data_IF_788715252474
#
_entry.id   IF_788715252474
#
_cell.length_a   1.000
_cell.length_b   1.000
_cell.length_c   1.000
_cell.angle_alpha   90.00
_cell.angle_beta   90.00
_cell.angle_gamma   90.00
#
_symmetry.space_group_name_H-M   'P 1'
#
loop_
_entity.id
_entity.type
_entity.pdbx_description
1 polymer ?
#
# COMPACT_ATOMS: atom_id res chain seq x y z
N UNK A 1 -16.17 -14.58 -19.02
CA UNK A 1 -14.87 -14.20 -20.29
C UNK A 1 -15.98 -13.01 -20.34
N UNK A 2 -15.51 -11.68 -19.81
CA UNK A 2 -14.84 -10.94 -19.24
C UNK A 2 -15.57 -9.80 -18.65
N UNK A 3 -14.70 -9.16 -17.13
CA UNK A 3 -14.82 -8.34 -16.58
C UNK A 3 -13.72 -7.91 -15.41
N UNK A 4 -13.10 -6.82 -16.37
CA UNK A 4 -12.16 -6.12 -15.82
C UNK A 4 -10.78 -6.87 -15.22
N UNK A 5 -9.98 -7.93 -16.29
CA UNK A 5 -8.62 -7.90 -16.29
C UNK A 5 -8.10 -7.05 -16.73
N UNK A 6 -7.81 -5.74 -15.49
CA UNK A 6 -6.10 -5.24 -15.76
C UNK A 6 -5.45 -5.98 -16.36
N UNK A 7 -5.15 -6.35 -17.71
CA UNK A 7 -4.25 -6.28 -18.17
C UNK A 7 -3.37 -5.42 -17.76
N UNK A 8 -2.40 -6.11 -16.85
CA UNK A 8 -0.83 -4.81 -16.67
C UNK A 8 -0.29 -5.24 -17.69
N UNK A 9 0.13 -4.31 -18.58
CA UNK A 9 1.24 -4.47 -19.90
C UNK A 9 1.73 -5.74 -19.11
N UNK A 10 2.43 -5.69 -20.69
CA UNK A 10 3.32 -7.11 -20.51
C UNK A 10 4.51 -6.59 -19.65
N UNK A 11 5.23 -6.81 -19.00
CA UNK A 11 6.52 -6.66 -18.47
C UNK A 11 7.36 -6.55 -19.25
N UNK A 12 7.91 -5.36 -19.70
CA UNK A 12 9.20 -5.02 -20.68
C UNK A 12 10.32 -5.97 -20.78
N UNK A 13 11.10 -6.21 -21.51
CA UNK A 13 12.32 -7.18 -21.61
C UNK A 13 13.11 -6.28 -20.57
N UNK A 14 13.62 -6.97 -19.68
CA UNK A 14 14.77 -6.31 -18.70
C UNK A 14 15.79 -5.87 -19.23
N UNK A 15 16.09 -6.18 -20.29
CA UNK A 15 17.07 -5.05 -21.26
C UNK A 15 16.71 -3.76 -21.63
N UNK A 16 16.00 -3.62 -21.31
CA UNK A 16 15.26 -2.38 -21.64
C UNK A 16 14.76 -1.14 -20.59
N UNK A 17 15.00 -1.60 -19.12
CA UNK A 17 14.44 -1.43 -18.01
C UNK A 17 15.43 -1.39 -16.88
N UNK A 18 16.91 -1.86 -17.85
CA UNK A 18 17.76 -2.37 -16.42
C UNK A 18 18.45 -0.93 -15.79
N UNK A 19 18.97 0.54 -16.81
CA UNK A 19 19.26 1.44 -16.61
C UNK A 19 18.49 1.85 -15.60
N UNK A 20 16.95 1.99 -15.94
CA UNK A 20 15.86 2.76 -15.32
C UNK A 20 16.06 2.13 -14.00
N UNK A 21 15.98 0.97 -14.02
CA UNK A 21 15.46 0.06 -12.71
C UNK A 21 16.93 0.41 -11.80
N UNK A 22 18.21 0.19 -12.00
CA UNK A 22 19.50 0.31 -11.17
C UNK A 22 18.87 2.05 -11.37
N UNK A 23 18.94 3.07 -11.56
CA UNK A 23 18.99 4.14 -11.02
C UNK A 23 17.35 4.60 -10.06
N UNK A 24 16.20 3.78 -10.34
CA UNK A 24 15.19 3.71 -9.24
C UNK A 24 15.59 3.16 -7.88
N UNK A 25 16.60 2.07 -7.73
CA UNK A 25 16.85 1.41 -6.94
C UNK A 25 17.77 1.96 -6.10
N UNK A 26 18.80 2.90 -6.71
CA UNK A 26 19.82 3.47 -6.00
C UNK A 26 19.25 4.68 -4.92
N UNK A 27 18.37 4.98 -5.79
CA UNK A 27 17.87 6.30 -4.16
C UNK A 27 17.39 5.12 -3.24
N UNK A 28 16.88 4.13 -3.06
CA UNK A 28 16.78 3.26 -1.58
C UNK A 28 18.10 2.83 -0.96
N UNK A 29 19.00 3.08 -1.73
CA UNK A 29 20.59 2.57 -0.77
C UNK A 29 20.99 2.63 0.14
N UNK A 30 20.55 4.11 0.36
CA UNK A 30 20.76 4.69 2.07
C UNK A 30 19.99 3.99 3.31
N UNK A 31 19.25 3.18 3.00
CA UNK A 31 18.27 2.73 3.97
C UNK A 31 18.91 1.08 4.14
N UNK A 32 19.59 0.83 3.51
CA UNK A 32 20.76 0.05 4.27
C UNK A 32 22.21 -0.12 4.79
N UNK A 33 22.02 -0.22 5.95
CA UNK A 33 23.79 -0.09 6.65
C UNK A 33 24.27 -1.02 5.91
N UNK A 34 24.03 -1.90 5.30
CA UNK A 34 25.12 -3.37 4.48
C UNK A 34 24.23 -3.28 3.41
N UNK A 35 25.51 -4.24 2.50
CA UNK A 35 25.11 -4.46 1.61
C UNK A 35 24.65 -5.26 0.87
N UNK A 36 24.92 -6.71 1.46
CA UNK A 36 24.28 -8.00 1.25
C UNK A 36 22.38 -7.65 1.38
N UNK A 37 21.92 -6.85 2.36
CA UNK A 37 20.27 -6.43 2.23
C UNK A 37 19.75 -5.98 1.44
N UNK A 38 20.73 -5.01 0.81
CA UNK A 38 20.54 -4.36 -0.46
C UNK A 38 20.16 -4.81 -1.57
N UNK A 39 21.64 -5.62 -2.10
CA UNK A 39 21.57 -6.61 -2.92
C UNK A 39 20.63 -7.61 -2.71
N UNK A 40 20.24 -8.22 -2.12
CA UNK A 40 18.73 -8.94 -1.82
C UNK A 40 17.64 -8.39 -2.57
N UNK A 41 17.41 -6.92 -1.77
CA UNK A 41 16.19 -5.93 -2.26
C UNK A 41 16.42 -5.74 -3.43
N UNK A 42 17.68 -5.53 -4.16
CA UNK A 42 17.42 -5.51 -5.63
C UNK A 42 17.00 -6.87 -6.52
N UNK A 43 17.04 -7.83 -5.89
CA UNK A 43 16.98 -9.36 -6.44
C UNK A 43 15.40 -9.71 -5.99
N UNK A 44 15.10 -8.77 -4.84
CA UNK A 44 13.73 -9.34 -4.69
C UNK A 44 12.84 -8.68 -5.63
N UNK A 45 12.81 -7.29 -5.26
CA UNK A 45 11.78 -6.35 -6.06
C UNK A 45 12.19 -6.85 -7.64
N UNK A 46 13.05 -7.13 -8.33
CA UNK A 46 13.43 -7.75 -9.53
C UNK A 46 12.22 -9.45 -9.90
N UNK A 47 12.55 -10.08 -8.98
CA UNK A 47 11.86 -11.40 -8.95
C UNK A 47 10.26 -11.08 -8.73
N UNK A 48 10.06 -10.41 -7.93
CA UNK A 48 8.32 -9.46 -8.21
C UNK A 48 7.54 -9.45 -9.19
N UNK A 49 8.79 -9.25 -10.34
CA UNK A 49 8.53 -8.57 -11.50
C UNK A 49 8.21 -9.57 -12.31
N UNK A 50 9.00 -10.21 -12.15
CA UNK A 50 9.12 -11.84 -12.78
C UNK A 50 8.16 -12.67 -13.21
N UNK A 51 8.35 -14.07 -13.53
CA UNK A 51 7.06 -15.06 -14.24
C UNK A 51 6.87 -15.87 -13.01
N UNK A 52 7.18 -15.15 -11.47
CA UNK A 52 6.92 -16.53 -10.46
C UNK A 52 5.44 -16.35 -10.60
N UNK A 53 5.03 -17.87 -10.73
CA UNK A 53 3.71 -17.54 -10.43
C UNK A 53 2.64 -17.61 -9.01
N UNK A 54 3.49 -18.36 -7.89
CA UNK A 54 2.87 -16.97 -6.45
C UNK A 54 4.46 -16.83 -5.81
N UNK A 55 4.18 -15.46 -5.03
CA UNK A 55 5.08 -14.65 -4.53
C UNK A 55 5.35 -15.16 -3.23
N UNK A 56 5.32 -15.98 -2.57
CA UNK A 56 6.16 -16.59 -1.46
C UNK A 56 7.89 -16.63 -1.28
N UNK A 57 8.21 -16.97 -0.12
CA UNK A 57 9.54 -16.56 0.29
C UNK A 57 10.57 -17.65 -0.39
N UNK A 58 10.05 -19.48 -0.77
CA UNK A 58 11.04 -20.32 -1.72
C UNK A 58 10.78 -19.78 -3.21
N UNK A 59 9.06 -19.58 -3.83
CA UNK A 59 9.59 -19.13 -5.33
C UNK A 59 9.98 -17.96 -5.77
N UNK A 60 10.13 -17.13 -4.83
CA UNK A 60 10.82 -15.72 -5.04
C UNK A 60 12.09 -16.59 -4.87
N UNK A 61 13.16 -16.93 -3.95
CA UNK A 61 14.39 -17.42 -3.77
C UNK A 61 14.58 -18.30 -4.44
N UNK A 62 13.47 -19.54 -5.53
CA UNK A 62 13.90 -20.10 -6.33
C UNK A 62 14.54 -19.27 -8.09
N UNK A 63 13.46 -18.29 -8.07
CA UNK A 63 13.41 -17.31 -9.24
C UNK A 63 14.97 -16.40 -9.39
N UNK A 64 14.98 -15.87 -7.88
CA UNK A 64 16.15 -15.27 -7.99
C UNK A 64 17.38 -16.05 -8.02
N UNK A 65 17.69 -17.40 -8.09
CA UNK A 65 18.98 -18.69 -8.06
C UNK A 65 19.13 -18.32 -5.97
N UNK A 66 18.78 -18.40 -5.15
CA UNK A 66 19.39 -18.58 -3.78
C UNK A 66 18.79 -19.86 -3.85
N UNK A 67 19.81 -20.57 -2.71
CA UNK A 67 19.55 -22.03 -2.19
C UNK A 67 18.45 -22.44 -1.79
N UNK A 68 18.28 -21.29 -0.39
CA UNK A 68 17.30 -21.56 0.26
C UNK A 68 16.55 -20.40 0.80
N UNK A 69 14.97 -20.46 1.06
CA UNK A 69 14.30 -19.10 1.42
C UNK A 69 14.95 -17.79 2.77
N UNK A 70 16.25 -18.96 3.00
CA UNK A 70 16.52 -17.47 4.20
C UNK A 70 17.26 -16.44 4.34
N UNK A 71 17.31 -16.08 2.56
CA UNK A 71 17.99 -14.82 2.73
C UNK A 71 16.53 -13.83 1.94
N UNK A 72 15.09 -14.34 1.22
CA UNK A 72 14.41 -13.52 1.57
C UNK A 72 13.37 -13.13 2.63
N UNK A 73 13.51 -14.45 3.46
CA UNK A 73 12.89 -14.02 4.78
C UNK A 73 13.56 -13.20 5.65
N UNK A 74 14.99 -13.33 5.52
CA UNK A 74 15.66 -12.02 5.95
C UNK A 74 15.69 -10.91 5.87
N UNK A 75 15.66 -11.13 4.86
CA UNK A 75 15.32 -9.37 4.25
C UNK A 75 13.88 -8.98 4.52
N UNK A 76 13.05 -9.48 4.94
CA UNK A 76 11.39 -9.35 4.95
C UNK A 76 11.43 -8.95 6.92
N UNK A 77 12.05 -10.33 7.56
CA UNK A 77 11.79 -10.49 9.14
C UNK A 77 12.68 -9.70 9.63
N UNK A 78 13.85 -9.35 9.63
CA UNK A 78 14.52 -9.01 9.92
C UNK A 78 15.77 -8.31 9.62
N UNK A 79 15.85 -7.69 8.52
CA UNK A 79 16.94 -7.15 8.01
C UNK A 79 16.37 -5.47 8.88
N UNK A 80 17.34 -4.33 8.38
CA UNK A 80 17.51 -3.19 9.53
C UNK A 80 16.90 -2.45 8.38
N UNK A 81 15.89 -2.13 8.12
CA UNK A 81 15.94 -0.59 6.99
C UNK A 81 13.85 -0.65 7.02
N UNK A 82 13.75 1.20 6.84
CA UNK A 82 12.29 1.59 7.18
C UNK A 82 11.94 1.33 6.09
N UNK A 83 10.59 0.72 6.54
CA UNK A 83 9.20 0.56 4.92
C UNK A 83 8.69 1.97 4.69
N UNK A 84 8.69 2.65 5.97
CA UNK A 84 8.10 4.02 6.09
C UNK A 84 9.05 5.30 4.89
N UNK A 85 10.37 5.05 5.64
CA UNK A 85 11.52 5.40 4.87
C UNK A 85 11.48 5.48 3.28
N UNK A 86 11.03 4.20 3.11
CA UNK A 86 11.14 3.38 1.27
C UNK A 86 9.99 4.30 0.75
N UNK A 87 8.80 4.19 1.66
CA UNK A 87 7.79 5.00 1.05
C UNK A 87 7.33 6.42 0.56
N UNK A 88 8.44 7.39 1.73
CA UNK A 88 8.51 8.51 1.73
C UNK A 88 9.98 9.16 0.24
N UNK A 89 10.45 8.04 0.16
CA UNK A 89 11.62 7.65 -1.42
C UNK A 89 10.47 7.96 -2.80
N UNK A 90 9.81 7.11 -3.00
CA UNK A 90 9.00 6.69 -3.62
C UNK A 90 7.86 7.84 -3.67
N UNK A 91 7.13 8.43 -2.62
CA UNK A 91 6.36 9.93 -3.00
C UNK A 91 7.88 10.86 -3.52
N UNK A 92 8.68 10.97 -3.12
CA UNK A 92 9.70 11.76 -3.67
C UNK A 92 10.13 11.49 -5.14
N UNK A 93 10.25 10.29 -5.32
CA UNK A 93 10.34 9.84 -7.16
C UNK A 93 8.83 9.86 -7.87
N UNK A 94 7.59 9.98 -7.01
CA UNK A 94 6.18 10.06 -7.87
C UNK A 94 6.20 11.68 -7.97
N UNK A 95 6.61 12.47 -7.30
CA UNK A 95 6.46 13.74 -7.41
C UNK A 95 7.45 14.18 -8.70
N UNK A 96 8.62 14.12 -8.85
CA UNK A 96 9.66 14.21 -10.02
C UNK A 96 9.23 13.49 -11.51
N UNK A 97 8.86 11.92 -10.92
CA UNK A 97 8.02 11.34 -12.23
C UNK A 97 6.74 11.64 -13.19
N UNK A 98 5.95 11.70 -12.01
CA UNK A 98 4.52 11.31 -12.05
C UNK A 98 3.65 12.88 -11.32
N UNK A 99 4.09 13.51 -11.06
CA UNK A 99 3.78 15.01 -10.63
C UNK A 99 3.20 15.53 -11.42
N UNK A 100 1.77 16.06 -11.08
CA UNK A 100 0.98 16.21 -12.12
C UNK A 100 -0.19 17.86 -11.49
N UNK A 101 -0.29 18.91 -11.82
CA UNK A 101 -1.32 20.08 -10.83
C UNK A 101 -2.53 19.39 -10.80
N UNK A 102 -3.23 18.17 -11.33
CA UNK A 102 -4.20 17.46 -11.90
C UNK A 102 -4.16 16.26 -11.02
N UNK A 103 -3.44 15.84 -10.82
CA UNK A 103 -3.20 14.44 -10.15
C UNK A 103 -4.24 14.24 -9.47
N UNK A 104 -4.11 13.09 -8.93
CA UNK A 104 -5.75 12.36 -8.32
C UNK A 104 -4.69 11.34 -7.43
N UNK A 105 -5.65 11.90 -6.05
CA UNK A 105 -5.59 10.65 -5.04
C UNK A 105 -6.53 9.40 -5.13
N UNK A 106 -6.03 8.46 -5.04
CA UNK A 106 -7.31 6.56 -5.16
C UNK A 106 -7.15 5.94 -3.60
N UNK A 107 -7.95 6.56 -2.94
CA UNK A 107 -8.41 5.73 -1.78
C UNK A 107 -9.13 4.45 -1.65
N UNK A 108 -8.47 3.18 -1.43
CA UNK A 108 -8.73 2.02 -1.93
C UNK A 108 -8.34 1.25 -0.67
N UNK A 109 -9.24 -0.48 -0.39
CA UNK A 109 -8.91 -0.98 0.33
C UNK A 109 -8.63 -2.73 -0.48
N UNK A 110 -7.63 -3.44 0.62
CA UNK A 110 -7.66 -4.59 -0.06
C UNK A 110 -7.24 -5.84 0.86
N UNK A 111 -8.45 -6.45 0.73
CA UNK A 111 -8.30 -7.94 1.40
C UNK A 111 -7.57 -8.77 1.07
N UNK A 112 -6.68 -9.02 2.08
CA UNK A 112 -5.53 -10.72 2.06
C UNK A 112 -6.70 -11.73 3.16
N UNK A 113 -6.98 -12.27 2.45
CA UNK A 113 -7.61 -13.79 3.15
C UNK A 113 -6.70 -14.36 3.79
N UNK A 114 -7.24 -14.77 4.79
CA UNK A 114 -5.80 -15.68 5.82
C UNK A 114 -6.55 -16.82 6.79
N UNK A 115 -6.06 -17.70 7.02
CA UNK A 115 -6.15 -18.89 7.86
C UNK A 115 -5.51 -18.74 9.22
N UNK A 116 -6.09 -19.47 10.46
CA UNK A 116 -5.65 -18.87 11.60
C UNK A 116 -5.82 -17.74 12.41
N UNK A 117 -5.55 -17.35 13.72
CA UNK A 117 -5.47 -16.29 14.60
C UNK A 117 -4.07 -15.17 14.60
N UNK A 118 -3.32 -15.77 14.10
CA UNK A 118 -1.22 -15.17 14.15
C UNK A 118 -1.20 -13.77 13.05
N UNK A 119 -1.79 -14.08 12.23
CA UNK A 119 -1.35 -12.78 11.14
C UNK A 119 -1.94 -11.76 12.06
N UNK A 120 -1.00 -10.53 12.39
CA UNK A 120 -1.51 -9.43 12.59
C UNK A 120 -2.73 -8.79 12.01
N UNK A 121 -3.31 -8.19 12.88
CA UNK A 121 -4.89 -7.85 12.12
C UNK A 121 -5.83 -8.35 11.50
N UNK A 122 -5.53 -9.76 11.42
CA UNK A 122 -6.47 -10.87 10.99
C UNK A 122 -7.92 -11.17 12.06
N UNK A 123 -9.35 -10.73 10.99
CA UNK A 123 -10.33 -10.63 11.78
C UNK A 123 -11.19 -11.33 10.86
N UNK A 124 -12.56 -11.96 11.24
CA UNK A 124 -13.44 -11.83 10.33
C UNK A 124 -13.82 -10.67 10.34
N UNK A 125 -14.40 -10.14 8.96
CA UNK A 125 -14.89 -8.36 8.31
C UNK A 125 -14.92 -9.01 6.98
N UNK A 126 -15.73 -7.58 6.79
CA UNK A 126 -15.73 -8.06 5.28
C UNK A 126 -14.54 -7.48 4.16
N UNK A 127 -14.69 -8.25 3.16
CA UNK A 127 -13.65 -8.39 2.59
C UNK A 127 -14.16 -7.85 0.97
N UNK A 128 -13.84 -6.95 0.46
CA UNK A 128 -14.42 -6.27 -1.13
C UNK A 128 -13.89 -7.75 -1.94
N UNK A 129 -12.59 -8.04 -1.76
CA UNK A 129 -11.88 -8.94 -2.78
C UNK A 129 -12.44 -10.07 -2.90
N UNK A 130 -13.37 -10.71 -1.64
CA UNK A 130 -14.30 -12.11 -1.50
C UNK A 130 -15.63 -12.09 -1.44
N UNK A 131 -16.11 -10.51 -1.31
CA UNK A 131 -17.34 -10.42 -1.94
C UNK A 131 -17.99 -11.09 -1.05
N UNK A 132 -17.93 -10.98 0.83
CA UNK A 132 -18.29 -11.46 1.98
C UNK A 132 -17.64 -11.50 2.61
N UNK A 133 -18.06 -11.93 4.01
CA UNK A 133 -17.34 -11.12 5.64
C UNK A 133 -16.36 -13.18 5.38
N UNK A 134 -15.32 -12.75 5.95
CA UNK A 134 -14.18 -13.62 6.03
C UNK A 134 -13.19 -13.55 6.85
N UNK A 135 -12.05 -14.14 7.49
CA UNK A 135 -10.93 -14.18 8.09
C UNK A 135 -10.44 -13.56 6.74
N UNK A 136 -10.04 -12.53 7.48
CA UNK A 136 -8.74 -11.08 6.42
C UNK A 136 -8.06 -10.22 7.05
N UNK A 137 -7.11 -10.01 6.51
CA UNK A 137 -6.41 -8.91 7.08
C UNK A 137 -7.22 -7.75 6.00
N UNK A 138 -7.12 -6.21 6.13
CA UNK A 138 -7.45 -5.21 5.43
C UNK A 138 -6.25 -4.55 5.45
N UNK A 139 -5.74 -4.06 4.26
CA UNK A 139 -5.04 -2.97 3.92
C UNK A 139 -5.54 -1.81 3.35
N UNK A 140 -5.36 -0.90 3.81
CA UNK A 140 -5.92 0.45 3.01
C UNK A 140 -4.29 1.30 2.27
N UNK A 141 -4.68 1.69 1.34
CA UNK A 141 -4.19 2.27 0.19
C UNK A 141 -4.46 3.31 -0.11
N UNK A 142 -3.02 4.27 -0.38
CA UNK A 142 -3.45 5.42 -1.34
C UNK A 142 -2.71 5.87 -2.10
N UNK A 143 -3.28 5.27 -3.62
CA UNK A 143 -2.31 5.37 -4.98
C UNK A 143 -2.42 6.87 -5.56
N UNK A 144 -1.81 6.93 -6.55
CA UNK A 144 -1.97 8.54 -7.50
C UNK A 144 -2.15 8.23 -8.25
N UNK A 145 -2.95 8.72 -9.26
CA UNK A 145 -2.94 8.59 -10.78
C UNK A 145 -2.95 10.14 -11.56
N UNK A 146 -2.16 10.19 -12.60
CA UNK A 146 -1.96 11.14 -13.52
C UNK A 146 -1.86 11.09 -14.72
N UNK A 147 -1.73 12.01 -15.92
CA UNK A 147 -1.92 11.44 -17.11
C UNK A 147 -0.48 10.92 -17.57
N UNK A 148 0.76 10.30 -16.62
CA UNK A 148 1.75 10.23 -16.45
C UNK A 148 1.91 8.33 -16.43
N UNK A 149 0.88 7.98 -15.47
CA UNK A 149 0.79 7.16 -15.14
C UNK A 149 -0.01 6.77 -13.67
N UNK A 150 0.50 5.51 -12.77
CA UNK A 150 -0.30 5.32 -11.40
C UNK A 150 0.51 4.15 -10.52
N UNK A 151 0.84 5.02 -9.56
CA UNK A 151 2.01 4.51 -8.38
C UNK A 151 0.91 4.53 -7.41
N UNK A 152 1.86 3.89 -6.00
CA UNK A 152 1.46 3.48 -4.59
C UNK A 152 2.08 4.80 -4.12
N UNK A 153 1.49 5.65 -3.53
CA UNK A 153 1.58 6.65 -2.66
C UNK A 153 2.06 6.26 -0.78
N UNK A 154 0.95 5.57 -0.52
CA UNK A 154 1.12 5.29 1.22
C UNK A 154 0.65 3.43 1.29
N UNK A 155 0.90 2.71 2.15
CA UNK A 155 -0.04 1.77 2.50
C UNK A 155 -0.10 1.93 4.04
N UNK A 156 -1.33 1.29 5.13
CA UNK A 156 -1.51 0.92 5.76
C UNK A 156 -2.37 -0.42 6.39
N UNK A 157 -1.90 -1.41 7.42
CA UNK A 157 -2.93 -2.12 7.84
C UNK A 157 -4.01 -1.82 8.47
N UNK A 158 -4.99 -2.22 8.20
CA UNK A 158 -6.07 -1.94 9.49
C UNK A 158 -6.04 -2.81 10.25
N UNK A 159 -6.06 -2.15 11.95
CA UNK A 159 -5.52 -3.08 12.58
C UNK A 159 -7.38 -2.81 13.51
N UNK A 160 -8.15 -4.17 13.49
CA UNK A 160 -9.67 -3.97 14.45
C UNK A 160 -9.26 -3.69 15.93
N UNK A 161 -10.70 -3.14 16.29
CA UNK A 161 -10.66 -3.12 17.67
C UNK A 161 -10.27 -4.10 18.33
N UNK A 162 -10.88 -5.15 18.17
CA UNK A 162 -10.36 -6.28 18.69
C UNK A 162 -9.27 -6.94 19.30
N UNK A 163 -8.36 -6.42 18.06
CA UNK A 163 -6.85 -6.79 18.12
C UNK A 163 -6.33 -5.38 18.94
N UNK A 164 -6.71 -4.01 19.03
CA UNK A 164 -6.11 -3.18 19.76
C UNK A 164 -6.36 -3.01 21.28
N UNK A 165 -7.61 -3.97 21.61
CA UNK A 165 -8.28 -4.16 22.76
C UNK A 165 -7.90 -5.27 23.77
N UNK A 166 -6.62 -6.09 22.72
CA UNK A 166 -6.07 -7.16 22.95
C UNK A 166 -4.43 -7.46 23.80
N UNK A 167 -4.06 -7.33 24.46
CA UNK A 167 -2.81 -6.74 25.15
C UNK A 167 -1.70 -8.01 24.77
N UNK A 168 -1.95 -9.42 25.48
CA UNK A 168 -1.51 -10.12 25.26
C UNK A 168 -1.02 -10.95 23.39
N UNK A 169 -2.28 -10.45 23.08
CA UNK A 169 -2.42 -10.96 21.13
C UNK A 169 -1.41 -9.62 21.01
N UNK A 170 -1.51 -8.67 20.96
CA UNK A 170 -0.45 -7.33 20.51
C UNK A 170 0.98 -7.74 20.96
N UNK A 171 1.27 -8.16 21.87
CA UNK A 171 2.74 -8.28 22.30
C UNK A 171 3.37 -9.92 21.26
N UNK A 172 2.44 -10.61 21.59
CA UNK A 172 2.99 -12.08 20.30
C UNK A 172 3.07 -11.59 19.36
N UNK A 173 2.47 -10.76 18.78
CA UNK A 173 2.23 -10.38 17.04
C UNK A 173 3.26 -8.95 16.87
N UNK A 174 4.19 -8.52 17.70
CA UNK A 174 4.95 -7.05 18.07
C UNK A 174 4.49 -6.23 17.30
N UNK A 175 3.20 -6.02 18.01
CA UNK A 175 2.42 -4.80 17.60
C UNK A 175 3.18 -3.54 17.94
N UNK A 176 3.51 -2.92 17.01
CA UNK A 176 4.05 -1.35 18.29
C UNK A 176 2.85 -0.74 19.38
N UNK A 177 3.87 -0.32 20.55
CA UNK A 177 2.80 -0.03 21.91
C UNK A 177 2.02 1.43 21.41
N UNK A 178 2.52 2.05 20.23
CA UNK A 178 1.45 3.61 20.33
C UNK A 178 0.67 3.33 19.50
N UNK A 179 0.38 2.04 18.29
CA UNK A 179 -0.70 1.76 17.51
C UNK A 179 -1.84 1.57 18.20
N UNK A 180 -2.69 2.75 18.34
CA UNK A 180 -3.87 2.54 18.96
C UNK A 180 -4.93 2.17 17.57
N UNK A 181 -6.36 1.59 17.90
CA UNK A 181 -7.70 1.96 17.16
C UNK A 181 -7.78 3.26 16.32
N UNK A 182 -8.16 2.98 15.06
CA UNK A 182 -8.37 3.75 14.15
C UNK A 182 -8.92 3.46 12.92
N UNK A 183 -10.00 3.95 12.13
CA UNK A 183 -11.04 4.07 11.32
C UNK A 183 -10.14 3.99 9.89
N UNK A 184 -10.79 3.41 8.89
CA UNK A 184 -10.30 3.37 7.79
C UNK A 184 -9.94 4.90 7.31
N UNK A 185 -11.02 5.41 7.01
CA UNK A 185 -11.10 6.96 6.59
C UNK A 185 -10.02 7.80 7.45
N UNK A 186 -10.00 7.17 9.16
CA UNK A 186 -8.80 8.08 9.98
C UNK A 186 -7.41 7.54 9.30
N UNK A 187 -7.05 6.26 8.86
CA UNK A 187 -6.20 6.14 7.89
C UNK A 187 -5.73 6.85 6.75
N UNK A 188 -6.96 6.90 6.35
CA UNK A 188 -6.81 7.32 5.10
C UNK A 188 -6.28 9.20 4.51
N UNK A 189 -6.85 9.64 5.80
CA UNK A 189 -7.21 10.86 6.35
C UNK A 189 -5.25 11.07 6.24
N UNK A 190 -4.82 10.63 7.59
CA UNK A 190 -3.21 10.92 7.85
C UNK A 190 -2.42 10.12 5.97
N UNK A 191 -2.58 9.45 5.65
CA UNK A 191 -2.09 9.03 4.22
C UNK A 191 -1.70 10.71 3.39
N UNK A 192 -3.08 10.49 3.34
CA UNK A 192 -3.34 12.03 2.42
C UNK A 192 -2.41 13.24 3.34
N UNK A 193 -2.69 13.48 4.48
CA UNK A 193 -2.06 14.60 4.86
C UNK A 193 -0.07 14.26 4.49
N UNK A 194 -0.14 13.07 4.72
CA UNK A 194 1.52 12.64 4.65
C UNK A 194 1.61 13.37 3.71
N UNK A 195 1.07 12.67 2.25
CA UNK A 195 1.39 13.50 1.09
C UNK A 195 1.18 14.71 0.56
N UNK A 196 0.30 15.35 0.85
CA UNK A 196 0.40 16.76 0.79
C UNK A 196 1.36 17.63 1.43
N UNK A 197 1.96 16.67 3.19
CA UNK A 197 2.70 17.68 3.69
C UNK A 197 4.70 17.22 2.73
N UNK A 198 4.10 16.33 2.34
CA UNK A 198 5.60 15.69 1.20
C UNK A 198 5.37 16.91 0.01
N UNK A 199 4.14 17.52 -0.50
CA UNK A 199 4.25 18.30 -1.72
C UNK A 199 4.03 17.77 -2.88
N UNK A 200 3.28 16.41 -2.60
CA UNK A 200 2.48 15.26 -3.60
C UNK A 200 2.25 16.45 -4.31
N UNK A 201 1.72 16.77 -5.80
CA UNK A 201 0.77 17.98 -6.51
C UNK A 201 -0.36 17.25 -6.92
N UNK A 202 -1.60 17.26 -5.96
CA UNK A 202 -3.06 16.67 -6.44
C UNK A 202 -4.24 17.15 -5.98
N UNK A 203 -5.05 17.57 -6.87
CA UNK A 203 -5.89 18.41 -7.06
C UNK A 203 -6.98 17.78 -6.98
N UNK A 204 -7.61 16.35 -6.62
CA UNK A 204 -8.41 15.51 -6.49
C UNK A 204 -8.21 14.49 -5.69
N UNK A 205 -8.86 14.12 -4.76
CA UNK A 205 -9.23 12.88 -4.09
C UNK A 205 -10.64 11.84 -4.34
N UNK A 206 -10.40 10.42 -4.93
CA UNK A 206 -11.07 9.52 -4.58
C UNK A 206 -11.06 8.52 -4.00
N UNK A 207 -12.33 7.00 -4.03
CA UNK A 207 -12.68 6.33 -3.02
C UNK A 207 -13.93 6.25 -3.14
N UNK A 208 -14.53 5.03 -2.75
CA UNK A 208 -15.29 4.37 -2.46
C UNK A 208 -16.45 4.82 -1.59
N UNK A 209 -17.75 3.81 -1.52
CA UNK A 209 -18.36 4.35 -0.44
C UNK A 209 -18.29 4.57 1.24
N UNK A 210 -16.80 3.47 1.24
CA UNK A 210 -16.27 3.31 2.74
C UNK A 210 -15.91 4.71 3.05
N UNK A 211 -15.11 5.50 1.93
CA UNK A 211 -14.51 6.60 2.04
C UNK A 211 -15.38 8.13 1.95
N UNK A 212 -16.30 7.90 0.91
CA UNK A 212 -17.57 8.79 0.52
C UNK A 212 -18.85 9.10 2.26
N UNK A 213 -18.82 7.90 2.63
CA UNK A 213 -19.85 7.92 3.56
C UNK A 213 -19.36 8.76 4.97
N UNK A 214 -17.70 8.83 4.93
CA UNK A 214 -17.79 9.78 6.12
C UNK A 214 -17.30 10.80 5.53
N UNK A 215 -18.54 11.74 6.79
CA UNK A 215 -18.09 13.11 6.68
C UNK A 215 -17.12 14.08 7.15
N UNK A 216 -16.14 13.63 7.95
CA UNK A 216 -15.12 14.20 8.27
C UNK A 216 -14.21 13.97 7.58
N UNK A 217 -14.09 12.77 6.58
CA UNK A 217 -12.94 12.95 5.63
C UNK A 217 -12.99 13.68 4.59
N UNK A 218 -14.52 14.04 4.11
CA UNK A 218 -15.09 14.75 2.99
C UNK A 218 -14.93 16.31 3.42
N UNK A 219 -15.09 16.55 4.67
CA UNK A 219 -14.52 18.07 4.75
C UNK A 219 -12.89 18.03 5.60
N UNK A 220 -12.95 17.45 5.98
CA UNK A 220 -11.00 17.08 6.03
C UNK A 220 -10.77 17.52 4.64
N UNK A 221 -11.07 16.79 3.22
CA UNK A 221 -10.25 17.06 2.14
C UNK A 221 -10.73 18.66 1.35
N UNK A 222 -11.54 18.95 1.69
CA UNK A 222 -12.21 19.89 1.29
C UNK A 222 -11.50 21.35 2.58
N UNK A 223 -11.51 21.02 3.51
CA UNK A 223 -10.83 22.19 4.39
C UNK A 223 -9.11 22.24 3.67
N UNK A 224 -8.61 21.64 3.52
CA UNK A 224 -6.98 21.21 2.83
C UNK A 224 -7.00 22.01 1.43
N UNK A 225 -7.89 22.46 0.61
CA UNK A 225 -8.43 23.28 -0.54
C UNK A 225 -8.18 22.25 -1.65
N UNK A 226 -8.45 21.01 -1.16
CA UNK A 226 -8.70 19.76 -2.58
C UNK A 226 -10.04 19.37 -2.90
N UNK A 227 -9.70 18.65 -3.71
CA UNK A 227 -11.20 18.42 -4.45
C UNK A 227 -11.71 17.17 -4.56
N UNK A 228 -13.09 16.85 -4.43
CA UNK A 228 -13.33 15.11 -4.48
C UNK A 228 -14.34 14.65 -4.91
N UNK A 229 -14.17 13.26 -5.44
CA UNK A 229 -15.30 12.47 -6.01
C UNK A 229 -15.58 11.06 -5.30
N UNK A 230 -16.05 10.82 -4.41
CA UNK A 230 -16.06 9.72 -3.63
C UNK A 230 -17.79 9.17 -3.96
N UNK A 231 -17.82 8.06 -3.86
CA UNK A 231 -19.07 7.23 -3.87
C UNK A 231 -19.85 7.24 -2.63
N UNK A 232 -21.20 7.34 -2.46
CA UNK A 232 -21.93 7.44 -1.35
C UNK A 232 -22.60 6.01 -1.33
N UNK A 233 -23.48 5.95 -0.06
CA UNK A 233 -24.47 4.88 -0.39
C UNK A 233 -25.72 5.72 -0.74
N UNK A 234 -26.70 4.71 -1.54
CA UNK A 234 -27.80 5.65 -2.14
C UNK A 234 -29.02 6.31 -0.70
N UNK A 235 -28.85 5.75 -0.23
CA UNK A 235 -29.34 6.63 1.00
C UNK A 235 -29.13 7.49 1.80
N UNK A 236 -27.95 8.23 1.38
CA UNK A 236 -27.17 9.37 2.17
C UNK A 236 -27.99 10.28 1.66
N UNK A 237 -28.49 10.86 2.74
CA UNK A 237 -28.96 12.02 2.83
C UNK A 237 -28.28 13.28 2.51
N UNK A 238 -28.68 14.11 1.08
CA UNK A 238 -28.42 15.46 0.23
C UNK A 238 -28.82 16.29 0.53
N UNK A 239 -28.87 17.44 0.89
CA UNK A 239 -29.84 19.14 0.61
C UNK A 239 -30.23 18.99 -0.73
N UNK A 240 -31.54 18.73 -0.74
CA UNK A 240 -31.68 19.23 -2.58
C UNK A 240 -31.63 20.69 -3.17
N UNK A 241 -31.14 20.40 -4.17
CA UNK A 241 -30.91 22.14 -4.54
C UNK A 241 -32.02 22.77 -5.40
#
# INVERSE_FOLDING_TARGET
MDPRASELPAAPAWDTLAADFEAFHARFAALFVRSEPRQQAIKYVRSLMGPAARRNGWQLAEAIGDPTPDRVQRLLYSADWSADAARDLLMDFTIEQFGDPQGIGVLDETGFLKKGSKSVGVARQYSGTAGKIENCQIGVFLSYTSSRGHVILDRRLYLPESWCSDPARRQDARVPEDVAFQTKPQLAMQMLHGAWQRGVPMAWVTGDEVYGDDPVLRDGIAAQGHRYVLAVISSTPVWPQ
#
